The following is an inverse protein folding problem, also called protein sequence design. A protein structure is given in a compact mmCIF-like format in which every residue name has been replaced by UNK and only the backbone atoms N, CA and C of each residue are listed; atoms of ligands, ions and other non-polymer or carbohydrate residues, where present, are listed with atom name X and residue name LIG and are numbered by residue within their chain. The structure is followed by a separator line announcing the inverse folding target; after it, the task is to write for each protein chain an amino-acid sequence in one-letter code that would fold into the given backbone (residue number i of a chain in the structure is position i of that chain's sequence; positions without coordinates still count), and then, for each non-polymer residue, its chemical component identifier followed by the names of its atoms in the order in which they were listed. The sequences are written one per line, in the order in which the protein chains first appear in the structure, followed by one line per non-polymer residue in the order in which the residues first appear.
data_IF_751591277717
#
_entry.id   IF_751591277717
#
_cell.length_a   1.000
_cell.length_b   1.000
_cell.length_c   1.000
_cell.angle_alpha   90.00
_cell.angle_beta   90.00
_cell.angle_gamma   90.00
#
_symmetry.space_group_name_H-M   'P 1'
#
loop_
_entity.id
_entity.type
_entity.pdbx_description
1 polymer ?
#
# COMPACT_ATOMS: atom_id res chain seq x y z
N UNK A 1 -5.46 -18.14 -13.50
CA UNK A 1 -4.56 -17.42 -12.45
C UNK A 1 -5.52 -16.44 -11.91
N UNK A 2 -5.61 -16.48 -10.66
CA UNK A 2 -6.33 -15.38 -9.58
C UNK A 2 -5.62 -14.65 -9.28
N UNK A 3 -5.86 -13.23 -9.09
CA UNK A 3 -5.25 -11.98 -8.45
C UNK A 3 -5.54 -11.75 -7.34
N UNK A 4 -5.66 -12.19 -6.24
CA UNK A 4 -6.03 -11.67 -4.64
C UNK A 4 -5.81 -10.45 -3.94
N UNK A 5 -6.25 -9.36 -3.62
CA UNK A 5 -5.52 -7.86 -2.76
C UNK A 5 -6.50 -7.93 -1.23
N UNK A 6 -5.72 -8.84 -0.78
CA UNK A 6 -5.59 -9.10 0.43
C UNK A 6 -4.61 -8.42 1.25
N UNK A 7 -4.97 -8.32 2.97
CA UNK A 7 -4.04 -7.98 3.89
C UNK A 7 -3.18 -9.05 4.54
N UNK A 8 -2.03 -9.05 4.71
CA UNK A 8 -1.12 -10.10 5.25
C UNK A 8 -1.36 -9.61 7.17
N UNK A 9 -1.87 -11.05 7.68
CA UNK A 9 -2.12 -11.31 8.98
C UNK A 9 -0.87 -12.27 9.83
N UNK A 10 -0.71 -11.43 10.89
CA UNK A 10 0.41 -12.93 11.53
C UNK A 10 -0.58 -13.78 12.44
N UNK A 11 -0.40 -14.82 12.30
CA UNK A 11 -0.70 -16.18 12.86
C UNK A 11 0.34 -16.79 13.94
N UNK A 12 0.29 -16.44 14.90
CA UNK A 12 2.08 -17.11 16.00
C UNK A 12 3.00 -16.35 15.25
N UNK A 13 3.53 -17.77 15.23
CA UNK A 13 4.52 -17.27 14.33
C UNK A 13 4.99 -16.71 12.93
N UNK A 14 4.06 -17.04 12.10
CA UNK A 14 3.73 -17.25 10.68
C UNK A 14 2.75 -15.64 10.21
N UNK A 15 2.95 -15.37 9.07
CA UNK A 15 1.63 -14.65 8.06
C UNK A 15 1.26 -15.69 7.39
N UNK A 16 -0.04 -15.22 7.41
CA UNK A 16 -1.03 -15.73 6.81
C UNK A 16 -1.82 -14.93 5.73
N UNK A 17 -2.12 -15.26 4.73
CA UNK A 17 -3.37 -14.03 3.75
C UNK A 17 -4.68 -14.97 3.65
N UNK A 18 -5.66 -13.68 4.32
CA UNK A 18 -6.74 -14.23 4.10
C UNK A 18 -7.50 -14.19 2.61
N UNK A 19 -7.44 -15.44 2.43
CA UNK A 19 -8.46 -15.23 0.92
C UNK A 19 -10.02 -15.64 0.97
N UNK A 20 -10.88 -14.93 0.21
CA UNK A 20 -12.38 -14.75 0.32
C UNK A 20 -12.66 -16.24 -0.17
N UNK A 21 -13.71 -16.99 0.72
CA UNK A 21 -14.44 -18.59 0.34
C UNK A 21 -14.40 -18.74 -1.02
N UNK A 22 -15.09 -17.92 -1.80
CA UNK A 22 -15.48 -17.49 -3.64
C UNK A 22 -14.31 -17.37 -4.10
N UNK A 23 -13.14 -17.10 -3.64
CA UNK A 23 -12.23 -17.05 -5.00
C UNK A 23 -11.62 -18.91 -4.60
N UNK A 24 -11.35 -19.25 -3.61
CA UNK A 24 -11.33 -20.72 -3.11
C UNK A 24 -12.00 -21.54 -3.80
N UNK A 25 -13.39 -21.46 -3.82
CA UNK A 25 -14.13 -22.39 -4.40
C UNK A 25 -13.86 -21.94 -6.40
N UNK A 26 -13.74 -21.52 -6.60
CA UNK A 26 -13.95 -20.83 -7.77
C UNK A 26 -12.38 -21.27 -8.49
N UNK A 27 -11.54 -21.66 -7.75
CA UNK A 27 -10.32 -22.19 -7.74
C UNK A 27 -10.10 -23.87 -7.23
N UNK A 28 -11.84 -24.17 -6.98
CA UNK A 28 -11.08 -26.05 -6.96
C UNK A 28 -10.41 -25.79 -5.81
N UNK A 29 -10.07 -25.58 -4.83
CA UNK A 29 -8.95 -25.52 -4.35
C UNK A 29 -9.91 -26.18 -2.62
N UNK A 30 -9.00 -26.46 -1.36
CA UNK A 30 -9.74 -26.65 -0.38
C UNK A 30 -8.94 -27.28 0.79
N UNK A 31 -9.36 -27.01 2.06
CA UNK A 31 -7.75 -26.74 2.82
C UNK A 31 -7.29 -27.97 3.05
N UNK A 32 -6.18 -27.85 3.21
CA UNK A 32 -5.13 -28.93 3.12
C UNK A 32 -4.78 -29.15 1.99
N UNK A 33 -4.61 -28.37 0.97
CA UNK A 33 -4.53 -28.58 -0.63
C UNK A 33 -2.83 -27.12 -0.34
N UNK A 34 -1.85 -27.77 -1.08
CA UNK A 34 -0.17 -26.75 -1.39
C UNK A 34 -0.97 -26.06 -2.34
N UNK A 35 -0.67 -24.80 -1.94
CA UNK A 35 -0.96 -23.55 -2.68
C UNK A 35 0.45 -22.73 -3.42
N UNK A 36 0.91 -22.63 -4.47
CA UNK A 36 1.63 -21.24 -4.66
C UNK A 36 1.23 -19.85 -4.50
N UNK A 37 1.41 -19.10 -4.16
CA UNK A 37 1.74 -18.17 -3.73
C UNK A 37 2.45 -16.76 -4.58
N UNK A 38 2.39 -15.97 -5.45
CA UNK A 38 2.76 -15.12 -5.92
C UNK A 38 2.74 -13.58 -5.32
N UNK A 39 3.47 -13.09 -4.62
CA UNK A 39 3.71 -12.00 -3.77
C UNK A 39 4.02 -11.04 -4.88
N UNK A 40 3.04 -9.84 -4.65
CA UNK A 40 3.43 -8.44 -5.48
C UNK A 40 3.07 -7.38 -4.51
N UNK A 41 4.09 -6.26 -3.67
CA UNK A 41 4.05 -5.34 -2.57
C UNK A 41 3.20 -4.04 -3.29
N UNK A 42 1.81 -3.51 -3.07
CA UNK A 42 1.69 -1.96 -4.01
C UNK A 42 1.92 -1.25 -3.04
N UNK A 43 3.20 -0.72 -4.15
CA UNK A 43 4.16 0.30 -4.05
C UNK A 43 3.69 1.68 -4.06
N UNK A 44 2.13 2.07 -3.97
CA UNK A 44 1.20 2.80 -3.69
C UNK A 44 1.61 4.46 -2.66
N UNK A 45 2.60 3.95 -1.44
CA UNK A 45 2.64 4.51 -0.30
C UNK A 45 4.19 4.70 -0.42
N UNK A 46 4.78 4.62 -1.19
CA UNK A 46 5.84 5.09 -1.60
C UNK A 46 5.86 7.02 -1.91
N UNK A 47 5.10 7.19 -2.52
CA UNK A 47 4.47 8.61 -2.26
C UNK A 47 4.02 9.40 -0.71
N UNK A 48 3.21 8.86 -0.22
CA UNK A 48 3.23 8.67 0.98
C UNK A 48 4.46 8.82 2.54
N UNK A 49 4.99 8.06 2.18
CA UNK A 49 6.35 7.66 2.66
C UNK A 49 7.15 8.69 2.35
N UNK A 50 7.51 9.47 0.81
CA UNK A 50 8.09 10.52 1.07
C UNK A 50 7.55 11.85 1.70
N UNK A 51 6.19 11.72 1.45
CA UNK A 51 5.41 12.72 2.14
C UNK A 51 5.56 12.83 3.70
N UNK A 52 5.59 11.90 4.22
CA UNK A 52 5.76 11.49 6.07
C UNK A 52 6.93 11.81 6.34
N UNK A 53 7.97 11.91 5.64
CA UNK A 53 9.93 11.69 5.52
C UNK A 53 9.75 13.43 5.43
N UNK A 54 9.48 13.74 4.81
CA UNK A 54 9.09 15.54 4.52
C UNK A 54 8.15 15.67 5.22
N UNK A 55 8.40 16.29 6.99
CA UNK A 55 7.89 16.67 7.24
C UNK A 55 8.22 18.31 7.08
N UNK A 56 7.44 18.63 6.08
CA UNK A 56 7.49 20.51 5.68
C UNK A 56 7.27 20.87 7.04
N UNK A 57 8.38 21.53 7.17
CA UNK A 57 8.46 22.27 8.55
C UNK A 57 7.45 23.87 8.41
N UNK A 58 6.82 23.83 6.88
CA UNK A 58 6.16 25.05 7.13
C UNK A 58 4.81 24.53 6.19
N UNK A 59 3.76 25.17 6.74
CA UNK A 59 2.30 24.70 6.01
C UNK A 59 2.14 25.01 4.83
N UNK A 60 1.51 24.18 3.65
CA UNK A 60 1.63 24.15 2.37
C UNK A 60 1.08 26.00 2.30
N UNK A 61 0.18 26.40 2.86
CA UNK A 61 0.02 28.43 2.80
C UNK A 61 1.51 29.32 2.55
N UNK A 62 2.47 28.48 3.58
CA UNK A 62 3.02 29.32 3.76
C UNK A 62 4.44 29.02 2.61
N UNK A 63 4.07 27.76 1.58
CA UNK A 63 5.17 27.63 0.55
C UNK A 63 4.21 28.22 -0.27
N UNK A 64 3.20 28.10 -0.47
CA UNK A 64 2.80 29.47 -2.01
C UNK A 64 2.81 30.85 -1.50
N UNK A 65 3.01 31.14 -0.32
CA UNK A 65 3.14 32.41 0.02
C UNK A 65 4.75 32.82 -0.26
N UNK A 66 5.69 31.91 -0.54
CA UNK A 66 6.66 32.47 -0.51
C UNK A 66 7.38 32.45 -2.14
N UNK A 67 6.90 31.52 -2.85
CA UNK A 67 6.58 31.43 -4.26
C UNK A 67 5.87 32.23 -5.13
N UNK A 68 4.83 32.97 -4.30
CA UNK A 68 3.88 34.24 -4.81
C UNK A 68 5.14 35.81 -5.13
N UNK A 69 5.69 35.44 -3.79
CA UNK A 69 6.61 36.75 -3.21
C UNK A 69 7.85 36.92 -3.83
N UNK A 70 8.06 35.44 -4.17
CA UNK A 70 9.23 35.42 -5.38
C UNK A 70 9.11 35.71 -6.71
N UNK A 71 8.07 35.14 -6.59
CA UNK A 71 7.33 35.53 -8.36
C UNK A 71 7.58 37.42 -9.01
N UNK A 72 6.66 38.28 -8.02
CA UNK A 72 6.69 39.93 -7.35
C UNK A 72 7.94 40.72 -7.50
N UNK A 73 8.74 39.64 -7.56
CA UNK A 73 10.57 40.40 -6.93
C UNK A 73 11.34 40.37 -8.46
N UNK A 74 10.86 39.46 -9.69
CA UNK A 74 11.10 39.51 -10.66
C UNK A 74 10.53 40.85 -11.98
#
# INVERSE_FOLDING_TARGET
MIEIKTKLRKWGNSFGIVVPQQAIMNAQAKEGDELTILLKKDEDNVLKEMFNSFKFKKSPDKILKEVDKELENE
#
